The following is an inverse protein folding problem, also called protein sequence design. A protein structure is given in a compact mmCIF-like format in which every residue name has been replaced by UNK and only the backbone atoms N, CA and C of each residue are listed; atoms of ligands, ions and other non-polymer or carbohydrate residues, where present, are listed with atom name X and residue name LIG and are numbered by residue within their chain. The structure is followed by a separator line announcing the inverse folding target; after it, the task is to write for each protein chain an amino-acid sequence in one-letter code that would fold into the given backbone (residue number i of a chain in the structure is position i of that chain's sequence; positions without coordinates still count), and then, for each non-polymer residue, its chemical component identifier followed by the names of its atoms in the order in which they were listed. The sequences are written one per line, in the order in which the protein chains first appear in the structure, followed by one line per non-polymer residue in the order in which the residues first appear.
data_IF_034635157902
#
_entry.id   IF_034635157902
#
_cell.length_a   1.000
_cell.length_b   1.000
_cell.length_c   1.000
_cell.angle_alpha   90.00
_cell.angle_beta   90.00
_cell.angle_gamma   90.00
#
_symmetry.space_group_name_H-M   'P 1'
#
loop_
_entity.id
_entity.type
_entity.pdbx_description
1 polymer ?
#
# COMPACT_ATOMS: atom_id res chain seq x y z
N UNK A 1 10.68 -4.79 -58.35
CA UNK A 1 10.00 -4.36 -57.23
C UNK A 1 10.57 -3.46 -56.55
N UNK A 2 10.46 -2.11 -57.11
CA UNK A 2 9.12 -1.43 -56.57
C UNK A 2 9.14 -0.66 -55.47
N UNK A 3 8.94 0.70 -55.20
CA UNK A 3 8.76 1.53 -54.20
C UNK A 3 7.15 1.69 -53.53
N UNK A 4 6.93 2.14 -52.32
CA UNK A 4 7.51 3.45 -52.08
C UNK A 4 7.45 4.03 -50.51
N UNK A 5 7.82 5.33 -50.16
CA UNK A 5 7.21 5.94 -49.38
C UNK A 5 6.57 6.42 -48.05
N UNK A 6 7.29 6.79 -47.15
CA UNK A 6 6.34 7.39 -46.28
C UNK A 6 7.18 8.29 -45.25
N UNK A 7 6.57 9.48 -45.36
CA UNK A 7 6.84 11.10 -45.16
C UNK A 7 7.03 11.05 -43.52
N UNK A 8 7.85 11.83 -42.89
CA UNK A 8 7.51 12.54 -41.56
C UNK A 8 8.14 14.09 -41.43
N UNK A 9 6.63 14.97 -41.67
CA UNK A 9 7.39 16.32 -41.53
C UNK A 9 7.29 17.50 -39.91
N UNK A 10 8.16 17.63 -40.00
CA UNK A 10 8.27 18.55 -38.94
C UNK A 10 7.57 19.71 -39.01
N UNK A 11 6.82 20.60 -38.08
CA UNK A 11 6.14 21.80 -38.31
C UNK A 11 7.57 22.93 -37.98
N UNK A 12 7.15 23.75 -38.90
CA UNK A 12 8.15 25.14 -38.70
C UNK A 12 7.61 26.25 -37.85
N UNK A 13 7.88 26.74 -36.79
CA UNK A 13 8.20 27.87 -35.76
C UNK A 13 7.31 29.07 -36.68
N UNK A 14 6.05 29.77 -36.09
CA UNK A 14 5.13 30.38 -36.65
C UNK A 14 5.75 32.11 -36.12
N UNK A 15 5.89 32.83 -37.32
CA UNK A 15 6.10 33.96 -37.05
C UNK A 15 4.71 34.46 -36.76
N UNK A 16 4.50 36.01 -35.53
CA UNK A 16 5.18 37.40 -36.21
C UNK A 16 4.27 37.96 -34.96
N UNK A 17 4.49 39.40 -34.62
CA UNK A 17 3.94 40.88 -35.77
C UNK A 17 5.05 41.68 -35.38
N UNK A 18 5.50 42.84 -36.29
CA UNK A 18 6.02 43.74 -36.10
C UNK A 18 5.02 44.60 -35.79
N UNK A 19 5.33 46.09 -35.01
CA UNK A 19 4.70 46.92 -35.31
C UNK A 19 6.06 47.63 -35.61
N UNK A 20 6.10 48.79 -36.79
CA UNK A 20 7.01 49.33 -37.47
C UNK A 20 6.34 50.91 -36.53
N UNK A 21 7.49 51.97 -35.98
CA UNK A 21 7.84 53.11 -36.59
C UNK A 21 9.10 53.58 -36.31
N UNK A 22 9.71 53.22 -37.78
CA UNK A 22 11.21 54.60 -38.34
C UNK A 22 10.49 55.58 -39.21
N UNK A 23 10.06 56.89 -38.40
CA UNK A 23 10.60 57.79 -38.93
C UNK A 23 11.23 58.93 -38.09
N UNK A 24 12.04 59.92 -39.30
CA UNK A 24 12.82 61.17 -38.43
C UNK A 24 14.27 60.66 -37.65
N UNK A 25 14.95 60.29 -38.54
CA UNK A 25 16.37 60.85 -38.00
C UNK A 25 16.50 62.19 -38.73
N UNK A 26 16.43 63.27 -37.74
CA UNK A 26 17.36 64.58 -38.30
C UNK A 26 18.57 64.92 -36.82
N UNK A 27 19.65 65.20 -36.77
CA UNK A 27 20.82 65.03 -35.75
C UNK A 27 20.91 66.55 -35.32
N UNK A 28 20.42 67.08 -34.37
CA UNK A 28 20.99 68.19 -33.81
C UNK A 28 20.80 68.47 -32.62
N UNK A 29 22.05 69.07 -32.07
CA UNK A 29 22.41 69.26 -30.38
C UNK A 29 23.11 68.76 -29.43
N UNK A 30 24.43 68.66 -29.40
CA UNK A 30 25.29 68.33 -28.43
C UNK A 30 25.03 69.24 -26.78
N UNK A 31 25.01 68.45 -25.81
CA UNK A 31 24.79 69.55 -24.70
C UNK A 31 25.98 68.61 -23.85
N UNK A 32 26.93 68.93 -22.66
CA UNK A 32 27.53 68.36 -21.98
C UNK A 32 26.95 68.94 -20.83
N UNK A 33 26.94 67.39 -19.86
CA UNK A 33 26.05 68.00 -18.63
C UNK A 33 26.21 66.47 -17.67
N UNK A 34 27.30 66.03 -16.95
CA UNK A 34 27.19 65.50 -15.87
C UNK A 34 26.73 64.04 -16.00
N UNK A 35 26.96 62.99 -16.53
CA UNK A 35 26.50 61.95 -16.58
C UNK A 35 26.68 60.58 -14.92
N UNK A 36 26.71 61.51 -13.77
CA UNK A 36 26.40 60.97 -12.73
C UNK A 36 26.04 59.14 -13.04
N UNK A 37 26.50 58.08 -12.65
CA UNK A 37 26.64 56.70 -12.64
C UNK A 37 24.96 56.21 -12.73
N UNK A 38 23.85 56.35 -13.81
CA UNK A 38 22.66 55.62 -13.76
C UNK A 38 22.71 54.48 -14.00
N UNK A 39 23.93 54.12 -14.48
CA UNK A 39 24.27 52.16 -14.45
C UNK A 39 24.49 51.93 -12.75
N UNK A 40 24.70 52.36 -11.78
CA UNK A 40 24.86 51.54 -10.66
C UNK A 40 23.74 51.88 -10.27
N UNK A 41 22.52 53.05 -10.37
CA UNK A 41 21.63 53.25 -9.90
C UNK A 41 20.24 51.98 -10.34
N UNK A 42 20.62 51.81 -11.92
CA UNK A 42 19.84 50.78 -12.29
C UNK A 42 20.31 49.40 -12.21
N UNK A 43 21.06 49.20 -11.77
CA UNK A 43 21.91 47.74 -11.14
C UNK A 43 21.56 47.17 -9.88
N UNK A 44 21.28 48.57 -8.81
CA UNK A 44 20.67 48.05 -7.54
C UNK A 44 19.02 48.08 -7.42
N UNK A 45 18.40 48.55 -7.93
CA UNK A 45 17.17 48.85 -8.25
C UNK A 45 16.89 47.14 -8.61
N UNK A 46 17.14 46.58 -9.92
CA UNK A 46 17.16 44.94 -10.64
C UNK A 46 17.34 44.26 -9.56
N UNK A 47 18.47 44.71 -9.02
CA UNK A 47 19.04 43.36 -7.80
C UNK A 47 17.89 43.58 -6.58
N UNK A 48 17.46 44.49 -5.99
CA UNK A 48 16.69 44.17 -5.44
C UNK A 48 15.21 44.22 -5.59
N UNK A 49 14.68 44.39 -6.92
CA UNK A 49 13.67 43.57 -7.37
C UNK A 49 13.68 41.90 -7.58
N UNK A 50 14.75 41.56 -7.46
CA UNK A 50 15.12 40.02 -7.95
C UNK A 50 15.35 39.50 -6.94
N UNK A 51 15.64 40.09 -5.41
CA UNK A 51 15.68 39.63 -4.25
C UNK A 51 14.45 39.56 -3.86
N UNK A 52 13.37 40.62 -3.77
CA UNK A 52 11.87 40.24 -3.23
C UNK A 52 11.42 39.56 -4.10
N UNK A 53 11.55 39.06 -5.45
CA UNK A 53 10.94 38.49 -6.03
C UNK A 53 11.46 36.81 -5.64
N UNK A 54 12.39 36.72 -5.08
CA UNK A 54 13.06 35.52 -4.57
C UNK A 54 12.37 35.48 -3.22
N UNK A 55 12.11 36.57 -2.46
CA UNK A 55 11.90 36.27 -1.42
C UNK A 55 10.39 35.77 -1.09
N UNK A 56 9.36 36.47 -2.10
CA UNK A 56 8.50 35.92 -2.56
C UNK A 56 8.38 34.50 -3.07
N UNK A 57 8.53 34.15 -3.51
CA UNK A 57 8.68 32.72 -4.15
C UNK A 57 9.30 31.91 -3.00
N UNK A 58 10.18 32.23 -2.17
CA UNK A 58 10.70 31.12 -1.19
C UNK A 58 9.42 31.21 0.10
N UNK A 59 8.65 32.21 0.38
CA UNK A 59 7.56 32.26 1.21
C UNK A 59 6.77 31.43 0.48
N UNK A 60 6.38 31.50 -0.10
CA UNK A 60 5.03 30.78 -1.21
C UNK A 60 5.52 29.31 -1.21
N UNK A 61 7.17 28.51 -1.57
CA UNK A 61 7.32 27.55 -1.73
C UNK A 61 7.32 26.65 0.13
N UNK A 62 7.41 27.75 1.13
CA UNK A 62 7.53 27.05 2.47
C UNK A 62 6.12 27.13 3.14
N UNK A 63 5.43 28.01 2.79
CA UNK A 63 3.87 28.32 2.52
C UNK A 63 2.91 26.76 2.32
N UNK A 64 3.33 26.34 1.29
CA UNK A 64 3.16 24.76 0.43
C UNK A 64 3.64 23.58 1.15
N UNK A 65 5.05 24.04 1.74
CA UNK A 65 5.58 23.11 2.18
C UNK A 65 4.82 22.89 3.58
N UNK A 66 4.50 23.74 4.47
CA UNK A 66 3.79 23.59 5.85
C UNK A 66 2.04 23.31 5.54
N UNK A 67 1.41 23.37 4.95
CA UNK A 67 0.36 23.20 4.53
C UNK A 67 0.17 21.51 3.82
N UNK A 68 1.24 21.31 3.31
CA UNK A 68 1.43 20.27 2.74
C UNK A 68 1.33 18.65 3.77
N UNK A 69 2.31 19.26 4.80
CA UNK A 69 2.60 18.86 6.40
C UNK A 69 1.18 18.24 7.01
N UNK A 70 1.06 19.56 7.26
CA UNK A 70 0.09 19.97 8.50
C UNK A 70 -1.44 19.02 7.65
N UNK A 71 -1.71 18.49 6.32
CA UNK A 71 -2.95 17.81 5.48
C UNK A 71 -2.17 16.54 5.61
N UNK A 72 -1.24 15.94 5.76
CA UNK A 72 -0.32 14.83 5.91
C UNK A 72 -0.55 14.27 7.48
N UNK A 73 -0.72 15.41 8.48
CA UNK A 73 -0.87 14.96 9.87
C UNK A 73 -2.34 14.76 10.18
N UNK A 74 -3.12 15.36 9.69
CA UNK A 74 -4.85 15.71 9.84
C UNK A 74 -4.92 14.14 9.42
N UNK A 75 -4.76 13.83 8.13
CA UNK A 75 -4.88 12.29 7.60
C UNK A 75 -4.00 11.06 8.38
N UNK A 76 -3.06 11.48 9.14
CA UNK A 76 -2.53 10.11 9.70
C UNK A 76 -3.27 9.97 10.60
N UNK A 77 -3.81 11.16 12.19
CA UNK A 77 -4.80 11.48 12.76
C UNK A 77 -5.97 10.69 12.24
N UNK A 78 -6.79 11.28 11.28
CA UNK A 78 -7.65 10.29 11.28
C UNK A 78 -7.50 8.82 10.51
N UNK A 79 -6.74 8.40 10.00
CA UNK A 79 -6.35 6.61 9.83
C UNK A 79 -6.01 6.36 11.17
N UNK A 80 -5.44 6.85 12.51
CA UNK A 80 -5.07 6.21 13.63
C UNK A 80 -6.39 6.21 14.28
N UNK A 81 -7.81 7.17 14.13
CA UNK A 81 -9.10 6.94 14.90
C UNK A 81 -9.42 6.23 14.49
N UNK A 82 -9.49 5.65 12.51
CA UNK A 82 -10.25 4.56 12.27
C UNK A 82 -9.25 3.41 12.77
N UNK A 83 -8.32 2.93 12.46
CA UNK A 83 -7.41 1.74 13.33
C UNK A 83 -7.82 1.86 14.65
N UNK A 84 -7.76 2.63 15.48
CA UNK A 84 -8.33 2.16 16.75
C UNK A 84 -9.71 2.16 17.00
N UNK A 85 -10.73 2.53 16.32
CA UNK A 85 -12.53 2.04 15.98
C UNK A 85 -12.42 1.00 15.65
N UNK A 86 -12.13 0.52 15.24
CA UNK A 86 -11.75 -1.15 14.40
C UNK A 86 -11.45 -2.23 15.59
N UNK A 87 -9.89 -1.67 15.87
CA UNK A 87 -9.73 -2.55 16.87
C UNK A 87 -10.42 -2.70 17.78
N UNK A 88 -11.18 -1.67 19.05
CA UNK A 88 -12.14 -1.59 19.88
C UNK A 88 -13.45 -2.37 19.27
N UNK A 89 -13.99 -2.27 18.14
CA UNK A 89 -15.36 -3.27 17.61
C UNK A 89 -14.98 -4.74 17.42
N UNK A 90 -13.47 -4.96 17.39
CA UNK A 90 -13.06 -6.08 17.30
C UNK A 90 -12.93 -7.24 18.62
N UNK A 91 -12.93 -6.11 19.76
CA UNK A 91 -13.61 -6.63 21.01
C UNK A 91 -14.28 -6.70 21.76
N UNK A 92 -15.61 -6.02 20.91
CA UNK A 92 -16.90 -6.52 21.35
C UNK A 92 -17.77 -7.68 21.55
N UNK A 93 -18.38 -8.20 22.47
CA UNK A 93 -19.60 -9.07 22.47
C UNK A 93 -20.04 -9.94 21.40
N UNK A 94 -19.95 -8.44 20.37
CA UNK A 94 -21.30 -8.99 19.27
C UNK A 94 -20.54 -9.66 18.14
N UNK A 95 -20.86 -10.97 17.61
CA UNK A 95 -19.96 -11.66 17.02
C UNK A 95 -20.17 -10.88 15.43
N UNK A 96 -21.37 -10.15 15.26
CA UNK A 96 -21.59 -9.57 14.00
C UNK A 96 -20.72 -8.63 13.84
N UNK A 97 -20.62 -7.60 14.89
CA UNK A 97 -19.54 -6.75 15.07
C UNK A 97 -18.16 -7.07 14.55
N UNK A 98 -17.82 -7.95 15.48
CA UNK A 98 -16.62 -8.84 15.08
C UNK A 98 -16.05 -8.92 13.96
N UNK A 99 -17.04 -9.67 13.49
CA UNK A 99 -16.64 -10.07 11.74
C UNK A 99 -16.82 -8.81 10.98
N UNK A 100 -17.09 -7.96 11.00
CA UNK A 100 -17.70 -6.55 10.47
C UNK A 100 -15.88 -5.46 11.05
N UNK A 101 -16.08 -6.00 12.09
CA UNK A 101 -14.73 -5.23 12.42
C UNK A 101 -12.89 -6.25 12.02
N UNK A 102 -13.54 -7.38 11.47
CA UNK A 102 -12.26 -8.51 10.95
C UNK A 102 -11.66 -7.94 9.74
N UNK A 103 -12.97 -7.92 9.03
CA UNK A 103 -13.17 -7.53 7.35
C UNK A 103 -12.32 -5.79 7.17
N UNK A 104 -12.83 -5.26 8.40
CA UNK A 104 -12.44 -4.03 8.39
C UNK A 104 -10.44 -3.92 8.46
N UNK A 105 -9.71 -5.15 9.76
CA UNK A 105 -8.90 -5.38 9.62
C UNK A 105 -7.97 -5.95 8.49
N UNK A 106 -9.07 -6.95 7.29
CA UNK A 106 -8.08 -7.29 6.95
C UNK A 106 -7.93 -6.14 5.07
N UNK A 107 -9.17 -5.32 5.22
CA UNK A 107 -9.30 -4.36 4.09
C UNK A 107 -7.92 -2.93 4.34
N UNK A 108 -7.99 -2.54 6.07
CA UNK A 108 -7.03 -1.63 6.40
C UNK A 108 -5.36 -2.29 6.30
N UNK A 109 -5.38 -3.56 6.47
CA UNK A 109 -3.71 -4.55 6.60
C UNK A 109 -3.82 -4.68 4.47
N UNK A 110 -4.09 -4.86 4.04
CA UNK A 110 -3.77 -5.32 2.95
C UNK A 110 -2.78 -4.89 2.10
N UNK A 111 -2.43 -3.46 1.67
CA UNK A 111 -1.83 -3.04 1.09
C UNK A 111 -0.86 -1.67 1.76
N UNK A 112 -1.58 -1.45 3.36
CA UNK A 112 -0.55 -0.67 4.16
C UNK A 112 0.29 -1.13 4.98
N UNK A 113 0.92 -0.91 4.66
CA UNK A 113 2.13 -1.22 6.07
C UNK A 113 2.50 -0.42 7.26
N UNK A 114 2.02 0.66 7.22
CA UNK A 114 2.09 1.65 8.50
C UNK A 114 0.51 1.14 9.14
N UNK A 115 -0.38 1.28 8.58
CA UNK A 115 -1.59 0.69 8.92
C UNK A 115 -1.44 -1.19 10.16
N UNK A 116 -0.66 -1.59 8.96
CA UNK A 116 -0.21 -2.96 9.83
C UNK A 116 0.49 -2.91 11.08
N UNK A 117 1.57 -1.57 10.89
CA UNK A 117 2.51 -1.61 12.27
C UNK A 117 1.25 -0.85 13.40
N UNK A 118 0.61 -0.27 12.86
CA UNK A 118 -0.37 0.64 14.37
C UNK A 118 -1.37 -0.10 14.62
N UNK A 119 -1.81 -1.51 13.89
CA UNK A 119 -3.01 -2.09 14.17
C UNK A 119 -2.03 -3.17 15.38
N UNK A 120 -1.07 -3.50 14.63
CA UNK A 120 -0.22 -4.24 15.60
C UNK A 120 0.07 -4.18 17.06
N UNK A 121 0.73 -2.40 17.18
CA UNK A 121 0.75 -1.85 17.93
C UNK A 121 -0.55 -1.58 18.95
N UNK A 122 -1.61 -1.56 18.62
CA UNK A 122 -3.30 -1.73 18.64
C UNK A 122 -3.41 -3.10 19.77
N UNK A 123 -2.55 -3.84 19.36
CA UNK A 123 -2.90 -5.45 19.83
C UNK A 123 -3.70 -6.14 19.10
N UNK A 124 -3.94 -5.85 17.98
CA UNK A 124 -4.99 -6.53 16.91
C UNK A 124 -5.08 -7.64 16.19
N UNK A 125 -3.76 -8.55 16.94
CA UNK A 125 -3.57 -10.35 16.43
C UNK A 125 -4.43 -10.79 17.26
N UNK A 126 -4.61 -10.63 18.65
CA UNK A 126 -5.08 -11.54 19.22
C UNK A 126 -6.32 -11.93 19.31
N UNK A 127 -7.69 -10.64 18.94
CA UNK A 127 -8.99 -11.03 19.04
C UNK A 127 -9.18 -11.81 17.28
N UNK A 128 -8.88 -11.75 16.41
CA UNK A 128 -9.17 -12.94 15.02
C UNK A 128 -8.21 -13.80 15.57
N UNK A 129 -7.17 -14.22 16.60
CA UNK A 129 -6.91 -15.73 17.00
C UNK A 129 -8.14 -16.15 18.14
N UNK A 130 -8.51 -15.75 18.53
CA UNK A 130 -10.18 -16.09 19.42
C UNK A 130 -10.91 -16.35 18.51
N UNK A 131 -11.31 -15.14 17.67
CA UNK A 131 -12.41 -15.43 16.82
C UNK A 131 -12.69 -17.00 15.43
N UNK A 132 -11.49 -17.61 15.92
CA UNK A 132 -11.09 -18.79 15.67
C UNK A 132 -11.47 -19.73 15.75
N UNK A 133 -12.36 -19.61 17.09
CA UNK A 133 -13.30 -20.62 18.07
C UNK A 133 -14.70 -20.81 17.46
N UNK A 134 -15.06 -19.51 17.06
CA UNK A 134 -16.36 -19.33 16.57
C UNK A 134 -16.83 -20.53 15.76
N UNK A 135 -18.49 -20.71 16.15
CA UNK A 135 -19.06 -21.40 15.72
C UNK A 135 -19.48 -21.31 14.02
N UNK A 136 -19.70 -19.75 13.49
CA UNK A 136 -19.81 -19.13 12.73
C UNK A 136 -18.62 -19.09 11.86
N UNK A 137 -18.81 -19.85 10.17
CA UNK A 137 -17.65 -19.99 9.33
C UNK A 137 -17.25 -18.77 8.91
N UNK A 138 -18.23 -17.83 8.89
CA UNK A 138 -18.10 -16.57 8.19
C UNK A 138 -16.85 -15.41 8.96
N UNK A 139 -17.47 -15.27 10.26
CA UNK A 139 -16.34 -15.19 11.44
C UNK A 139 -15.07 -15.61 11.40
N UNK A 140 -14.87 -17.20 11.25
CA UNK A 140 -13.35 -17.72 10.97
C UNK A 140 -13.08 -16.90 9.46
N UNK A 141 -13.34 -17.05 8.86
CA UNK A 141 -12.90 -16.61 7.79
C UNK A 141 -12.41 -15.30 7.47
N UNK A 142 -13.23 -14.63 7.97
CA UNK A 142 -12.76 -13.30 8.13
C UNK A 142 -11.43 -12.86 9.18
N UNK A 143 -11.68 -13.71 10.48
CA UNK A 143 -10.42 -13.59 11.30
C UNK A 143 -8.88 -13.94 10.28
N UNK A 144 -9.39 -15.47 9.57
CA UNK A 144 -8.20 -15.88 9.13
C UNK A 144 -7.40 -14.82 7.59
N UNK A 145 -8.19 -14.11 6.94
CA UNK A 145 -7.64 -13.73 6.50
C UNK A 145 -7.31 -11.69 6.85
N UNK A 146 -8.07 -11.63 8.23
CA UNK A 146 -7.28 -10.72 8.83
C UNK A 146 -6.04 -11.34 8.98
N UNK A 147 -6.06 -11.93 9.90
CA UNK A 147 -4.41 -12.49 9.94
C UNK A 147 -3.55 -12.96 8.95
N UNK A 148 -4.12 -13.27 7.94
CA UNK A 148 -3.29 -13.30 6.66
C UNK A 148 -2.61 -11.96 5.95
N UNK A 149 -3.61 -11.19 5.92
CA UNK A 149 -3.29 -9.68 5.47
C UNK A 149 -2.23 -8.46 6.50
N UNK A 150 -2.02 -9.02 7.77
CA UNK A 150 -1.68 -8.64 9.07
C UNK A 150 -0.26 -9.18 8.93
N UNK A 151 -0.18 -9.87 8.69
CA UNK A 151 1.44 -10.56 8.14
C UNK A 151 2.07 -10.36 6.56
N UNK A 152 1.32 -9.99 5.79
CA UNK A 152 2.14 -9.34 4.72
C UNK A 152 2.92 -8.20 5.01
N UNK A 153 4.32 -8.76 4.52
CA UNK A 153 5.43 -8.05 4.33
C UNK A 153 6.03 -7.66 5.99
N UNK A 154 5.62 -8.20 6.98
CA UNK A 154 5.72 -8.09 8.41
C UNK A 154 6.00 -9.44 8.92
N UNK A 155 7.38 -9.69 9.12
CA UNK A 155 8.11 -10.73 9.84
C UNK A 155 7.47 -10.90 11.63
N UNK A 156 7.54 -9.97 12.07
CA UNK A 156 7.24 -10.20 13.39
C UNK A 156 5.54 -10.28 13.73
N UNK A 157 4.69 -10.07 12.86
CA UNK A 157 3.46 -10.47 12.99
C UNK A 157 3.64 -11.75 12.52
N UNK A 158 3.95 -12.33 11.50
CA UNK A 158 3.90 -13.46 10.79
C UNK A 158 4.55 -14.59 12.05
N UNK A 159 5.49 -13.82 13.09
CA UNK A 159 6.41 -14.92 14.22
C UNK A 159 5.30 -15.20 15.50
N UNK A 160 4.41 -13.82 15.48
CA UNK A 160 3.90 -13.67 16.66
C UNK A 160 2.51 -14.28 16.60
N UNK A 161 2.00 -14.61 15.32
CA UNK A 161 0.95 -15.39 15.12
C UNK A 161 1.26 -16.98 15.13
N UNK A 162 3.02 -17.46 14.77
CA UNK A 162 2.72 -18.65 15.12
C UNK A 162 2.87 -19.14 16.57
N UNK A 163 3.18 -18.56 17.24
CA UNK A 163 3.64 -18.19 18.78
C UNK A 163 2.40 -18.21 19.63
N UNK A 164 1.40 -17.86 19.29
CA UNK A 164 0.16 -17.65 19.99
C UNK A 164 -1.16 -18.86 19.70
N UNK A 165 -0.29 -19.86 19.46
CA UNK A 165 -1.30 -21.13 19.09
C UNK A 165 -2.19 -21.06 18.20
N UNK A 166 -2.02 -20.17 17.14
CA UNK A 166 -2.78 -20.09 15.66
C UNK A 166 -2.87 -21.34 14.98
N UNK A 167 -1.64 -22.22 14.84
CA UNK A 167 -1.48 -23.14 13.77
C UNK A 167 -2.54 -24.12 14.21
N UNK A 168 -2.49 -24.56 15.91
CA UNK A 168 -2.95 -25.67 16.03
C UNK A 168 -4.91 -25.48 16.28
N UNK A 169 -5.09 -24.05 16.57
CA UNK A 169 -6.66 -23.61 16.33
C UNK A 169 -6.75 -24.10 14.53
N UNK A 170 -6.25 -23.42 13.51
CA UNK A 170 -6.40 -23.59 12.51
C UNK A 170 -6.47 -25.25 11.90
N UNK A 171 -5.48 -26.18 12.35
CA UNK A 171 -5.69 -27.43 12.44
C UNK A 171 -7.01 -28.46 13.32
N UNK A 172 -7.46 -27.79 14.09
CA UNK A 172 -7.97 -28.52 14.77
C UNK A 172 -9.70 -28.10 14.04
N UNK A 173 -9.37 -26.75 13.57
CA UNK A 173 -10.48 -26.06 12.30
C UNK A 173 -10.87 -27.33 11.23
N UNK A 174 -9.50 -27.63 10.44
CA UNK A 174 -9.71 -29.21 9.54
C UNK A 174 -10.35 -30.47 9.97
N UNK A 175 -10.12 -30.65 10.99
CA UNK A 175 -10.54 -32.10 11.99
C UNK A 175 -12.16 -31.79 12.31
N UNK A 176 -13.01 -30.51 11.97
CA UNK A 176 -13.88 -30.55 12.42
C UNK A 176 -14.82 -30.99 10.97
N UNK A 177 -16.28 -31.01 11.92
CA UNK A 177 -17.41 -32.06 10.56
C UNK A 177 -17.50 -30.30 9.61
N UNK A 178 -17.57 -29.51 10.25
CA UNK A 178 -17.79 -27.78 9.70
C UNK A 178 -16.83 -27.03 9.18
N UNK A 179 -16.36 -27.75 8.77
CA UNK A 179 -14.64 -27.26 7.92
C UNK A 179 -15.23 -27.24 6.39
N UNK A 180 -15.72 -25.90 5.78
CA UNK A 180 -16.16 -25.73 4.75
C UNK A 180 -15.00 -25.47 3.69
N UNK A 181 -15.61 -25.77 1.87
CA UNK A 181 -14.46 -25.36 1.53
C UNK A 181 -13.30 -23.93 1.39
N UNK A 182 -14.33 -23.18 1.70
CA UNK A 182 -13.96 -21.73 2.15
C UNK A 182 -12.99 -21.53 3.30
N UNK A 183 -13.48 -22.08 4.25
CA UNK A 183 -12.20 -21.96 5.59
C UNK A 183 -10.83 -23.15 5.21
N UNK A 184 -10.81 -24.53 4.56
CA UNK A 184 -9.89 -24.85 4.02
C UNK A 184 -8.76 -23.49 3.19
N UNK A 185 -9.40 -23.62 2.60
CA UNK A 185 -8.99 -22.18 1.28
C UNK A 185 -8.30 -21.24 1.79
N UNK A 186 -9.14 -20.67 3.16
CA UNK A 186 -8.20 -19.52 4.00
C UNK A 186 -7.03 -20.12 5.13
N UNK A 187 -7.29 -21.02 5.36
CA UNK A 187 -5.98 -21.91 6.16
C UNK A 187 -5.14 -22.16 5.42
N UNK A 188 -5.00 -22.31 4.42
CA UNK A 188 -4.01 -23.22 2.91
C UNK A 188 -3.00 -21.65 3.05
N UNK A 189 -4.11 -20.35 2.48
CA UNK A 189 -3.25 -19.26 2.44
C UNK A 189 -2.55 -18.72 3.68
N UNK A 190 -3.41 -18.84 4.68
CA UNK A 190 -2.32 -18.63 6.05
C UNK A 190 -1.07 -19.84 6.06
N UNK A 191 -1.17 -20.64 5.83
CA UNK A 191 -0.18 -21.58 5.89
C UNK A 191 1.18 -21.09 4.89
N UNK A 192 0.58 -20.71 3.80
CA UNK A 192 1.15 -19.90 2.33
C UNK A 192 1.90 -18.49 3.17
N UNK A 193 1.25 -17.97 3.81
CA UNK A 193 1.74 -16.78 4.43
C UNK A 193 2.93 -16.73 5.33
N UNK A 194 2.70 -17.67 6.28
CA UNK A 194 3.40 -18.27 7.49
C UNK A 194 4.86 -18.82 7.15
N UNK A 195 4.52 -20.00 6.42
CA UNK A 195 6.11 -20.65 5.86
C UNK A 195 6.72 -19.46 5.17
N UNK A 196 6.37 -18.09 4.57
CA UNK A 196 7.34 -17.26 3.88
C UNK A 196 8.26 -17.02 4.94
N UNK A 197 8.21 -16.98 6.28
CA UNK A 197 9.44 -16.86 6.98
C UNK A 197 10.13 -18.01 7.35
N UNK A 198 11.57 -18.13 7.39
CA UNK A 198 12.24 -18.92 7.95
C UNK A 198 12.15 -19.49 9.44
N UNK A 199 11.73 -18.45 10.65
CA UNK A 199 11.70 -18.76 11.41
C UNK A 199 10.46 -19.62 11.95
N UNK A 200 9.40 -19.27 11.32
CA UNK A 200 8.25 -20.43 11.00
C UNK A 200 8.68 -21.47 10.81
N UNK A 201 9.15 -21.98 9.76
CA UNK A 201 8.96 -22.95 9.16
C UNK A 201 9.65 -24.53 9.75
N UNK A 202 10.40 -24.44 11.09
CA UNK A 202 10.34 -25.99 12.00
C UNK A 202 9.02 -26.02 12.82
N UNK A 203 8.46 -24.79 12.88
CA UNK A 203 7.33 -24.91 13.82
C UNK A 203 5.85 -25.49 12.97
N UNK A 204 5.64 -25.09 11.65
CA UNK A 204 4.66 -25.07 11.21
C UNK A 204 4.50 -26.57 10.20
N UNK A 205 6.21 -27.11 9.70
CA UNK A 205 6.44 -28.04 9.76
C UNK A 205 5.83 -29.05 10.18
N UNK A 206 6.40 -28.49 11.92
CA UNK A 206 6.21 -30.06 13.06
C UNK A 206 4.91 -30.17 12.90
N UNK A 207 3.89 -29.34 12.69
CA UNK A 207 2.71 -29.04 13.26
C UNK A 207 1.59 -30.22 13.00
N UNK A 208 1.42 -30.55 11.66
CA UNK A 208 0.61 -31.54 10.98
C UNK A 208 0.38 -30.60 9.95
N UNK A 209 0.60 -29.46 10.03
CA UNK A 209 0.44 -28.52 8.48
C UNK A 209 0.76 -29.90 7.29
N UNK A 210 1.93 -30.19 7.06
CA UNK A 210 2.69 -30.69 5.57
C UNK A 210 1.40 -31.75 5.31
N UNK A 211 1.04 -32.73 6.08
CA UNK A 211 0.01 -33.98 6.11
C UNK A 211 -1.41 -33.32 5.43
N UNK A 212 -1.66 -32.43 6.24
CA UNK A 212 -2.82 -31.62 5.63
C UNK A 212 -2.75 -30.87 4.26
N UNK A 213 -1.91 -30.08 3.94
CA UNK A 213 -1.16 -29.39 2.74
C UNK A 213 -1.65 -30.65 1.51
N UNK A 214 -0.75 -31.67 1.74
CA UNK A 214 -0.32 -32.76 0.92
C UNK A 214 -1.99 -33.61 0.51
N UNK A 215 -3.12 -33.55 1.83
CA UNK A 215 -4.32 -34.39 1.72
C UNK A 215 -4.99 -33.53 0.92
N UNK A 216 -5.29 -31.82 0.92
CA UNK A 216 -5.58 -31.14 -0.04
C UNK A 216 -5.34 -31.20 -1.30
N UNK A 217 -3.80 -31.45 -2.11
CA UNK A 217 -3.81 -31.34 -3.00
C UNK A 217 -4.48 -32.90 -3.87
N UNK A 218 -4.35 -33.90 -3.05
CA UNK A 218 -4.84 -35.26 -3.11
C UNK A 218 -6.04 -35.58 -3.59
N UNK A 219 -6.99 -34.04 -2.59
CA UNK A 219 -8.55 -34.21 -2.49
C UNK A 219 -9.03 -33.43 -4.19
N UNK A 220 -7.81 -32.41 -4.55
CA UNK A 220 -8.42 -31.53 -5.59
C UNK A 220 -7.95 -32.41 -6.73
N UNK A 221 -6.88 -33.32 -6.92
CA UNK A 221 -6.56 -33.93 -7.95
C UNK A 221 -7.39 -35.21 -8.40
N UNK A 222 -8.79 -35.31 -7.92
CA UNK A 222 -9.93 -36.19 -7.35
C UNK A 222 -10.83 -35.40 -8.04
N UNK A 223 -11.02 -34.23 -7.81
CA UNK A 223 -11.96 -33.36 -9.15
C UNK A 223 -12.30 -33.57 -10.41
N UNK A 224 -12.95 -33.67 -11.22
CA UNK A 224 -13.19 -34.35 -12.47
C UNK A 224 -13.13 -32.24 -13.20
N UNK A 225 -13.37 -31.09 -12.51
CA UNK A 225 -13.95 -30.18 -12.74
C UNK A 225 -12.79 -29.37 -11.61
N UNK A 226 -12.07 -27.77 -12.16
CA UNK A 226 -11.37 -27.25 -11.41
C UNK A 226 -11.84 -25.96 -12.04
N UNK A 227 -12.53 -25.66 -10.51
CA UNK A 227 -12.67 -23.92 -10.35
C UNK A 227 -11.34 -22.86 -10.71
N UNK A 228 -11.74 -21.85 -10.55
CA UNK A 228 -10.58 -21.10 -10.48
C UNK A 228 -10.34 -21.07 -8.75
N UNK A 229 -11.33 -20.92 -7.90
CA UNK A 229 -10.70 -21.04 -6.73
C UNK A 229 -10.12 -22.06 -6.19
N UNK A 230 -10.56 -23.41 -6.67
CA UNK A 230 -9.73 -24.75 -6.83
C UNK A 230 -8.65 -24.53 -7.07
N UNK A 231 -7.85 -23.90 -8.28
CA UNK A 231 -6.89 -23.84 -9.12
C UNK A 231 -5.81 -22.56 -8.20
N UNK A 232 -6.01 -21.61 -7.98
CA UNK A 232 -5.69 -21.08 -6.54
C UNK A 232 -5.36 -21.89 -5.07
N UNK A 233 -6.32 -22.60 -4.78
CA UNK A 233 -5.89 -23.30 -3.45
C UNK A 233 -4.92 -24.41 -4.08
N UNK A 234 -4.78 -24.91 -5.31
CA UNK A 234 -3.96 -26.15 -5.45
C UNK A 234 -2.77 -24.97 -5.20
N UNK A 235 -2.07 -23.80 -6.12
CA UNK A 235 -1.02 -22.38 -5.80
C UNK A 235 -0.08 -22.60 -4.77
N UNK A 236 -1.22 -22.07 -4.02
CA UNK A 236 -0.89 -21.52 -2.67
C UNK A 236 -0.94 -23.31 -1.81
N UNK A 237 -1.18 -24.47 -1.81
CA UNK A 237 -0.53 -25.49 -1.31
C UNK A 237 0.52 -26.12 -1.09
N UNK A 238 1.62 -25.69 -3.14
CA UNK A 238 2.14 -26.08 -3.72
C UNK A 238 3.23 -25.03 -3.02
N UNK A 239 2.97 -23.63 -3.09
CA UNK A 239 3.75 -22.70 -2.51
C UNK A 239 4.10 -22.96 -1.10
N UNK A 240 3.30 -23.58 -0.13
CA UNK A 240 3.43 -23.07 1.11
C UNK A 240 4.02 -24.44 1.39
N UNK A 241 3.79 -25.94 0.42
CA UNK A 241 4.83 -27.15 1.13
C UNK A 241 6.52 -26.59 0.37
N UNK A 242 6.46 -25.68 -0.62
CA UNK A 242 7.97 -25.28 -1.84
C UNK A 242 8.50 -24.55 0.11
N UNK A 243 8.03 -23.72 0.88
CA UNK A 243 8.49 -22.90 1.47
C UNK A 243 8.74 -23.50 2.56
N UNK A 244 8.33 -24.60 3.14
CA UNK A 244 8.66 -25.84 4.05
C UNK A 244 9.79 -26.47 4.13
N UNK A 245 9.64 -26.50 2.71
CA UNK A 245 10.78 -27.58 2.18
C UNK A 245 12.21 -27.33 2.16
N UNK A 246 12.72 -25.90 2.29
CA UNK A 246 13.94 -25.00 2.28
C UNK A 246 13.98 -24.52 3.56
#
# INVERSE_FOLDING_TARGET
MVRPSGQNTAPKPKSNVRRNLQLLLSPAWRDEGNVGDFSLVASHAEKEERSEKRSEKLSVVLNAAETKTDAEAERKEEALVELKRVVKELREEDLSMQRIAAEGVRSLAKEDAEARANLTMLGVIHPPVEMLDSEDAHSRIASLYALLNLGIGNDANKATVVKIDTIHKMLKLIESSDSNSLVVEAIVANFLGLSALDSNKPIVGSSGAIPFLVSTLQNLEASKTVSQSQWQLKQDALLALYNLSI
#
